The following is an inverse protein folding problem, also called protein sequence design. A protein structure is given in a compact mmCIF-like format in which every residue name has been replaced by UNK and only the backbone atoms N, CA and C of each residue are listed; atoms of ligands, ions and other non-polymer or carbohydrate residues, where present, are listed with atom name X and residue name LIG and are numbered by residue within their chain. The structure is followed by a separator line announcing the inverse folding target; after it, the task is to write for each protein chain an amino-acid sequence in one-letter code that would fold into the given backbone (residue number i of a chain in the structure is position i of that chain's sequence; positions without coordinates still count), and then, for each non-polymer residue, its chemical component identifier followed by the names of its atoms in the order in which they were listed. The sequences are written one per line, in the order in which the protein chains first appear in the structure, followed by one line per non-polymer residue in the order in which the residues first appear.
data_IF_162618818793
#
_entry.id   IF_162618818793
#
_cell.length_a   1.000
_cell.length_b   1.000
_cell.length_c   1.000
_cell.angle_alpha   90.00
_cell.angle_beta   90.00
_cell.angle_gamma   90.00
#
_symmetry.space_group_name_H-M   'P 1'
#
loop_
_entity.id
_entity.type
_entity.pdbx_description
1 polymer ?
#
# COMPACT_ATOMS: atom_id res chain seq x y z
N UNK A 1 -23.50 2.68 -34.39
CA UNK A 1 -23.25 4.33 -33.63
C UNK A 1 -24.40 3.56 -32.30
N UNK A 2 -25.47 2.91 -32.26
CA UNK A 2 -26.13 2.67 -30.86
C UNK A 2 -25.56 2.37 -29.79
N UNK A 3 -24.40 1.67 -29.48
CA UNK A 3 -23.80 0.85 -28.66
C UNK A 3 -23.15 1.82 -27.49
N UNK A 4 -22.22 2.71 -29.08
CA UNK A 4 -21.34 3.95 -27.62
C UNK A 4 -22.37 5.21 -27.10
N UNK A 5 -24.30 5.33 -27.49
CA UNK A 5 -25.22 5.77 -27.06
C UNK A 5 -25.07 5.30 -25.29
N UNK A 6 -24.52 4.38 -24.76
CA UNK A 6 -25.36 3.83 -24.06
C UNK A 6 -24.10 3.75 -22.79
N UNK A 7 -22.75 4.11 -23.16
CA UNK A 7 -21.97 4.67 -22.60
C UNK A 7 -22.19 5.99 -22.14
N UNK A 8 -23.00 5.89 -20.64
CA UNK A 8 -22.37 7.49 -20.08
C UNK A 8 -21.30 7.36 -19.10
N UNK A 9 -20.26 8.38 -20.04
CA UNK A 9 -18.74 8.62 -19.74
C UNK A 9 -19.26 9.24 -18.51
N UNK A 10 -18.67 8.69 -17.71
CA UNK A 10 -18.19 9.53 -16.34
C UNK A 10 -16.82 10.23 -16.74
N UNK A 11 -17.30 11.61 -16.69
CA UNK A 11 -16.12 12.41 -17.20
C UNK A 11 -15.01 12.71 -16.07
N UNK A 12 -15.21 12.34 -14.31
CA UNK A 12 -14.68 12.42 -13.60
C UNK A 12 -13.60 11.82 -13.16
N UNK A 13 -13.94 10.03 -13.71
CA UNK A 13 -13.13 8.85 -13.65
C UNK A 13 -12.57 9.60 -14.64
N UNK A 14 -12.98 9.84 -16.10
CA UNK A 14 -11.74 9.72 -17.24
C UNK A 14 -10.45 11.09 -17.28
N UNK A 15 -11.07 11.87 -16.50
CA UNK A 15 -9.88 12.91 -15.81
C UNK A 15 -9.08 12.72 -14.88
N UNK A 16 -9.88 11.65 -14.21
CA UNK A 16 -8.59 10.90 -13.12
C UNK A 16 -7.79 10.11 -13.91
N UNK A 17 -8.01 9.38 -14.43
CA UNK A 17 -7.06 8.35 -15.43
C UNK A 17 -6.12 9.00 -16.40
N UNK A 18 -6.87 9.94 -17.04
CA UNK A 18 -6.07 11.08 -17.39
C UNK A 18 -4.70 11.50 -17.00
N UNK A 19 -5.35 12.08 -15.75
CA UNK A 19 -4.43 12.64 -14.92
C UNK A 19 -3.22 11.68 -14.26
N UNK A 20 -3.63 10.39 -14.04
CA UNK A 20 -2.49 8.89 -13.54
C UNK A 20 -1.96 9.10 -14.86
N UNK A 21 -2.41 8.69 -16.18
CA UNK A 21 -1.16 8.78 -17.55
C UNK A 21 -0.65 9.44 -17.62
N UNK A 22 -1.19 10.90 -17.57
CA UNK A 22 0.05 12.14 -17.53
C UNK A 22 1.27 11.80 -16.50
N UNK A 23 1.52 11.74 -15.52
CA UNK A 23 2.05 10.87 -14.52
C UNK A 23 3.02 9.85 -15.21
N UNK A 24 2.44 8.83 -15.10
CA UNK A 24 2.74 7.86 -15.67
C UNK A 24 3.88 8.18 -16.86
N UNK A 25 3.38 9.14 -18.11
CA UNK A 25 4.28 9.39 -19.29
C UNK A 25 5.32 10.61 -18.70
N UNK A 26 4.95 11.39 -17.69
CA UNK A 26 6.23 11.75 -17.65
C UNK A 26 7.21 11.16 -16.50
N UNK A 27 7.15 10.00 -15.68
CA UNK A 27 8.13 9.62 -15.24
C UNK A 27 8.71 7.77 -16.05
N UNK A 28 8.38 7.87 -17.05
CA UNK A 28 8.62 7.06 -18.20
C UNK A 28 9.97 7.54 -18.94
N UNK A 29 10.65 6.76 -18.47
CA UNK A 29 12.70 6.65 -19.60
C UNK A 29 12.26 5.76 -20.84
N UNK A 30 12.41 5.71 -22.19
CA UNK A 30 12.37 5.01 -22.89
C UNK A 30 13.66 4.22 -22.76
N UNK A 31 14.05 3.43 -22.98
CA UNK A 31 14.97 2.08 -23.55
C UNK A 31 16.00 1.94 -22.01
N UNK A 32 15.16 2.36 -21.18
CA UNK A 32 15.50 2.01 -19.55
C UNK A 32 14.87 0.84 -18.68
N UNK A 33 15.31 -0.04 -17.94
CA UNK A 33 14.45 -1.20 -17.08
C UNK A 33 14.58 -0.09 -15.62
N UNK A 34 13.10 -0.06 -15.38
CA UNK A 34 12.80 0.53 -13.76
C UNK A 34 13.56 -0.52 -12.88
N UNK A 35 14.36 -0.01 -12.14
CA UNK A 35 15.21 -0.70 -11.08
C UNK A 35 14.40 -0.14 -9.73
N UNK A 36 14.31 -0.90 -8.35
CA UNK A 36 13.56 -0.22 -7.21
C UNK A 36 14.31 -1.05 -5.81
N UNK A 37 13.81 -0.98 -4.77
CA UNK A 37 14.55 -1.21 -4.16
C UNK A 37 14.86 -2.88 -4.03
N UNK A 38 14.15 -3.65 -4.36
CA UNK A 38 14.27 -5.29 -4.38
C UNK A 38 14.66 -4.98 -6.00
N UNK A 39 15.62 -5.70 -6.27
CA UNK A 39 15.98 -6.19 -7.55
C UNK A 39 14.91 -7.43 -8.13
N UNK A 40 13.86 -7.25 -8.63
CA UNK A 40 13.09 -8.54 -8.98
C UNK A 40 12.37 -7.80 -10.01
N UNK A 41 13.35 -8.92 -11.21
CA UNK A 41 12.87 -8.26 -12.22
C UNK A 41 12.65 -10.13 -12.94
N UNK A 42 11.25 -10.68 -12.35
CA UNK A 42 10.96 -11.68 -13.23
C UNK A 42 10.85 -11.84 -14.93
N UNK A 43 10.89 -10.35 -15.01
CA UNK A 43 10.54 -10.22 -16.54
C UNK A 43 11.91 -10.60 -17.38
N UNK A 44 13.32 -11.10 -16.79
CA UNK A 44 14.58 -11.71 -17.46
C UNK A 44 14.22 -12.96 -17.53
N UNK A 45 13.36 -13.63 -16.85
CA UNK A 45 13.24 -15.02 -17.01
C UNK A 45 11.76 -15.50 -16.26
N UNK A 46 10.96 -15.47 -16.77
CA UNK A 46 9.60 -15.92 -15.86
C UNK A 46 9.65 -17.34 -15.47
N UNK A 47 10.08 -18.03 -16.08
CA UNK A 47 10.10 -19.54 -15.87
C UNK A 47 11.49 -19.98 -14.63
N UNK A 48 12.35 -19.52 -14.79
CA UNK A 48 13.38 -19.63 -13.37
C UNK A 48 12.35 -18.73 -11.69
N UNK A 49 12.30 -17.64 -12.10
CA UNK A 49 11.58 -17.14 -11.38
C UNK A 49 10.66 -17.66 -10.90
N UNK A 50 9.33 -18.08 -11.59
CA UNK A 50 8.00 -18.86 -10.73
C UNK A 50 8.88 -20.17 -10.41
N UNK A 51 9.80 -20.34 -10.94
CA UNK A 51 10.35 -21.95 -9.82
C UNK A 51 11.08 -21.93 -8.54
N UNK A 52 12.02 -20.32 -8.36
CA UNK A 52 12.37 -20.10 -6.95
C UNK A 52 10.98 -19.71 -6.15
N UNK A 53 9.63 -18.94 -6.76
CA UNK A 53 9.45 -18.27 -5.44
C UNK A 53 8.43 -19.23 -5.25
N UNK A 54 8.35 -20.55 -5.93
CA UNK A 54 7.27 -21.62 -5.36
C UNK A 54 8.06 -22.42 -4.48
N UNK A 55 8.96 -22.01 -4.53
CA UNK A 55 10.07 -23.20 -3.69
C UNK A 55 10.24 -22.84 -2.02
N UNK A 56 9.98 -23.50 -1.62
CA UNK A 56 10.30 -23.43 0.10
C UNK A 56 11.54 -23.39 0.87
N UNK A 57 12.72 -23.97 -0.13
CA UNK A 57 13.80 -23.56 -0.45
C UNK A 57 14.62 -22.73 -1.32
N UNK A 58 15.04 -21.78 -1.33
CA UNK A 58 15.97 -20.76 -2.10
C UNK A 58 17.31 -21.15 -2.53
N UNK A 59 17.90 -21.96 -2.85
CA UNK A 59 19.28 -22.40 -3.51
C UNK A 59 19.98 -21.59 -3.93
N UNK A 60 19.99 -20.29 -4.27
CA UNK A 60 20.05 -19.23 -4.66
C UNK A 60 20.59 -18.27 -3.78
N UNK A 61 19.85 -18.18 -3.01
CA UNK A 61 20.43 -17.61 -2.07
C UNK A 61 21.63 -18.07 -0.95
N UNK A 62 22.88 -17.62 -2.09
CA UNK A 62 24.18 -18.06 -0.90
C UNK A 62 24.60 -19.68 -0.47
N UNK A 63 24.15 -20.12 0.26
CA UNK A 63 24.39 -21.84 0.79
C UNK A 63 23.31 -22.47 0.73
N UNK A 64 22.12 -21.23 0.48
CA UNK A 64 20.60 -21.78 0.24
C UNK A 64 19.93 -21.58 1.82
N UNK A 65 18.87 -20.65 1.72
CA UNK A 65 18.27 -20.37 3.30
C UNK A 65 16.74 -20.69 2.51
N UNK A 66 16.14 -21.03 3.67
CA UNK A 66 14.45 -21.14 3.62
C UNK A 66 13.94 -19.59 3.17
N UNK A 67 13.08 -19.36 2.53
CA UNK A 67 12.85 -17.83 2.46
C UNK A 67 12.20 -17.33 3.30
N UNK A 68 12.67 -16.01 3.83
CA UNK A 68 12.33 -15.42 4.90
C UNK A 68 11.33 -14.04 4.35
N UNK A 69 11.09 -14.25 3.44
CA UNK A 69 9.74 -13.23 2.94
C UNK A 69 9.03 -14.50 2.28
N UNK A 70 7.48 -13.48 1.80
CA UNK A 70 6.62 -14.34 1.79
C UNK A 70 6.78 -15.13 -0.66
N UNK A 71 7.73 -15.12 -0.71
CA UNK A 71 7.83 -15.01 -2.45
C UNK A 71 6.54 -15.28 -3.08
N UNK A 72 6.36 -16.67 -2.51
CA UNK A 72 4.81 -17.41 -3.03
C UNK A 72 4.01 -16.50 -3.84
N UNK A 73 3.69 -15.27 -2.72
CA UNK A 73 2.39 -14.55 -2.90
C UNK A 73 2.87 -13.13 -4.24
N UNK A 74 4.26 -13.25 -4.55
CA UNK A 74 4.28 -12.69 -6.44
C UNK A 74 3.83 -13.28 -7.14
N UNK A 75 3.39 -14.88 -6.76
CA UNK A 75 2.47 -15.63 -7.99
C UNK A 75 1.53 -14.66 -8.83
N UNK A 76 0.63 -14.06 -8.45
CA UNK A 76 -0.45 -13.03 -9.28
C UNK A 76 0.22 -12.29 -9.63
N UNK A 77 0.81 -11.87 -9.41
CA UNK A 77 1.76 -10.42 -9.68
C UNK A 77 2.67 -10.82 -11.32
N UNK A 78 3.32 -12.38 -11.12
CA UNK A 78 4.11 -12.67 -11.96
C UNK A 78 3.40 -12.83 -13.53
N UNK A 79 2.09 -13.65 -13.05
CA UNK A 79 0.91 -14.13 -14.21
C UNK A 79 0.63 -11.91 -14.80
N UNK A 80 0.58 -11.60 -14.09
CA UNK A 80 -0.20 -10.26 -14.38
C UNK A 80 1.20 -9.82 -15.74
N UNK A 81 2.16 -9.94 -15.10
CA UNK A 81 3.20 -9.39 -15.89
C UNK A 81 3.63 -10.02 -16.79
N UNK A 82 3.64 -11.47 -16.81
CA UNK A 82 3.29 -12.65 -18.53
C UNK A 82 2.42 -11.93 -19.56
N UNK A 83 0.68 -11.61 -19.09
CA UNK A 83 0.25 -10.96 -20.01
C UNK A 83 0.49 -9.61 -20.33
N UNK A 84 1.07 -8.70 -19.50
CA UNK A 84 1.76 -7.68 -20.31
C UNK A 84 2.66 -7.75 -21.40
N UNK A 85 3.62 -9.06 -21.51
CA UNK A 85 4.67 -9.13 -22.70
C UNK A 85 4.05 -9.70 -23.38
N UNK A 86 2.31 -9.73 -23.84
CA UNK A 86 1.53 -9.78 -25.27
C UNK A 86 1.31 -8.26 -25.68
N UNK A 87 1.76 -7.07 -25.28
CA UNK A 87 1.03 -5.69 -25.91
C UNK A 87 2.85 -5.07 -25.38
N UNK A 88 3.85 -5.43 -24.43
CA UNK A 88 4.51 -4.49 -24.35
C UNK A 88 5.71 -4.94 -24.62
N UNK A 89 6.87 -3.72 -24.95
CA UNK A 89 8.32 -4.28 -24.84
C UNK A 89 8.80 -4.83 -23.90
N UNK A 90 9.91 -5.45 -23.61
CA UNK A 90 10.72 -6.20 -22.49
C UNK A 90 10.87 -5.28 -21.43
N UNK A 91 11.64 -4.21 -21.60
CA UNK A 91 12.22 -2.47 -21.10
C UNK A 91 11.19 -2.19 -20.56
N UNK A 92 9.51 -2.30 -20.69
CA UNK A 92 8.41 -1.10 -20.18
C UNK A 92 7.79 -2.38 -19.27
N UNK A 93 8.18 -3.60 -19.31
CA UNK A 93 6.85 -4.63 -18.19
C UNK A 93 7.00 -4.51 -16.63
N UNK A 94 8.34 -3.82 -16.06
CA UNK A 94 8.16 -3.67 -15.15
C UNK A 94 6.86 -1.97 -14.46
N UNK A 95 7.86 -1.22 -15.95
CA UNK A 95 6.96 -0.34 -16.08
C UNK A 95 5.45 -0.36 -15.91
N UNK A 96 5.26 -1.05 -16.65
CA UNK A 96 3.88 -1.35 -17.25
C UNK A 96 3.37 -1.73 -15.83
N UNK A 97 3.17 -2.59 -15.45
CA UNK A 97 2.87 -2.69 -13.76
C UNK A 97 2.72 -1.98 -12.88
N UNK A 98 3.92 -1.18 -12.54
CA UNK A 98 3.90 0.12 -11.64
C UNK A 98 2.89 1.11 -12.18
N UNK A 99 2.49 1.29 -13.42
CA UNK A 99 1.50 2.20 -13.94
C UNK A 99 0.28 1.66 -13.40
N UNK A 100 0.17 0.66 -13.68
CA UNK A 100 -1.36 -0.03 -13.65
C UNK A 100 -1.46 0.01 -12.50
N UNK A 101 -1.02 -0.07 -11.45
CA UNK A 101 -1.14 0.22 -9.73
C UNK A 101 -1.27 2.08 -10.00
N UNK A 102 -0.53 2.97 -10.34
CA UNK A 102 -1.01 3.89 -10.24
C UNK A 102 -2.59 4.79 -10.78
N UNK A 103 -2.63 3.76 -11.81
CA UNK A 103 -3.76 4.79 -12.46
C UNK A 103 -4.89 3.28 -11.57
N UNK A 104 -5.18 2.21 -11.09
CA UNK A 104 -5.80 1.30 -10.25
C UNK A 104 -6.05 2.21 -9.11
N UNK A 105 -5.33 2.39 -8.46
CA UNK A 105 -5.46 2.99 -7.02
C UNK A 105 -6.70 4.20 -6.94
N UNK A 106 -6.38 5.16 -7.63
CA UNK A 106 -7.44 6.36 -7.56
C UNK A 106 -8.41 5.81 -8.15
N UNK A 107 -8.53 4.94 -9.11
CA UNK A 107 -9.95 4.43 -9.65
C UNK A 107 -10.42 3.69 -8.97
N UNK A 108 -9.54 2.81 -7.89
CA UNK A 108 -10.31 2.21 -6.92
C UNK A 108 -11.19 2.86 -6.07
N UNK A 109 -10.47 3.68 -5.61
CA UNK A 109 -10.73 4.77 -4.39
C UNK A 109 -12.52 6.05 -5.02
N UNK A 110 -12.24 6.03 -5.87
CA UNK A 110 -13.29 6.95 -6.57
C UNK A 110 -14.19 6.07 -6.57
N UNK A 111 -13.98 4.40 -7.69
CA UNK A 111 -15.22 3.72 -6.96
C UNK A 111 -15.55 3.69 -5.58
N UNK A 112 -14.86 3.23 -4.82
CA UNK A 112 -15.23 3.65 -3.59
C UNK A 112 -16.25 4.35 -3.39
N UNK A 113 -15.61 5.54 -2.96
CA UNK A 113 -16.60 6.80 -2.22
C UNK A 113 -17.88 6.95 -3.37
N UNK A 114 -17.71 6.87 -4.49
CA UNK A 114 -19.00 6.66 -5.55
C UNK A 114 -20.08 5.99 -4.90
N UNK A 115 -19.25 4.57 -4.16
CA UNK A 115 -20.63 3.70 -3.79
C UNK A 115 -20.96 4.25 -2.62
N UNK A 116 -20.44 4.80 -1.62
CA UNK A 116 -20.94 5.38 -0.49
C UNK A 116 -21.59 6.70 -0.72
N UNK A 117 -20.96 7.42 -1.60
CA UNK A 117 -22.10 8.26 -1.52
C UNK A 117 -23.45 8.66 -2.08
N UNK A 118 -23.60 7.41 -2.71
CA UNK A 118 -24.67 7.00 -3.24
C UNK A 118 -25.74 6.39 -2.63
N UNK A 119 -25.34 5.57 -1.45
CA UNK A 119 -26.11 5.38 -0.58
C UNK A 119 -26.33 5.90 0.57
N UNK A 120 -25.96 7.30 0.82
CA UNK A 120 -26.00 8.30 1.53
C UNK A 120 -27.23 9.52 0.70
N UNK A 121 -27.71 8.54 -0.44
CA UNK A 121 -28.49 9.62 -1.22
C UNK A 121 -27.84 10.97 -1.51
N UNK A 122 -26.49 11.21 -1.47
CA UNK A 122 -26.14 12.64 -2.42
C UNK A 122 -25.87 13.13 -3.42
N UNK A 123 -26.63 14.25 -4.24
CA UNK A 123 -26.68 14.81 -5.30
C UNK A 123 -25.46 14.19 -5.96
N UNK A 124 -26.27 13.08 -7.36
CA UNK A 124 -25.48 12.39 -7.97
C UNK A 124 -24.16 13.28 -8.53
N UNK A 125 -24.17 14.06 -8.88
CA UNK A 125 -23.07 15.44 -9.44
C UNK A 125 -22.02 15.37 -8.22
N UNK A 126 -22.40 16.08 -6.80
CA UNK A 126 -21.56 16.14 -5.67
C UNK A 126 -21.40 14.74 -5.72
N UNK A 127 -21.64 14.07 -5.17
CA UNK A 127 -20.93 12.44 -5.07
C UNK A 127 -20.02 12.45 -6.48
N UNK A 128 -19.78 12.76 -7.80
CA UNK A 128 -19.09 12.49 -8.59
C UNK A 128 -17.68 13.32 -8.36
N UNK A 129 -18.09 14.54 -7.99
CA UNK A 129 -16.83 15.39 -7.67
C UNK A 129 -16.47 14.86 -6.16
N UNK A 130 -16.93 14.87 -5.11
CA UNK A 130 -16.15 14.51 -4.07
C UNK A 130 -15.67 13.04 -4.36
N UNK A 131 -15.76 12.49 -4.94
CA UNK A 131 -15.40 10.96 -4.86
C UNK A 131 -14.20 11.18 -6.46
N UNK A 132 -13.91 12.36 -7.45
CA UNK A 132 -13.00 12.72 -7.73
C UNK A 132 -11.47 12.90 -7.15
N UNK A 133 -12.31 14.14 -6.55
CA UNK A 133 -11.35 14.99 -5.48
C UNK A 133 -10.77 14.17 -4.86
N UNK A 134 -11.11 13.11 -3.75
CA UNK A 134 -10.72 11.91 -3.03
C UNK A 134 -9.95 11.20 -3.80
N UNK A 135 -10.17 10.01 -5.35
CA UNK A 135 -9.59 9.92 -5.77
C UNK A 135 -8.18 11.09 -6.05
N UNK A 136 -8.12 12.34 -6.28
CA UNK A 136 -6.91 12.73 -6.58
C UNK A 136 -6.06 13.33 -5.94
N UNK A 137 -6.47 13.18 -4.60
CA UNK A 137 -6.47 13.26 -3.40
C UNK A 137 -5.21 12.31 -3.28
N UNK A 138 -5.79 11.05 -3.21
CA UNK A 138 -5.26 9.69 -3.14
C UNK A 138 -3.77 9.60 -4.13
N UNK A 139 -4.42 10.25 -5.57
CA UNK A 139 -3.03 10.02 -6.74
C UNK A 139 -1.61 11.36 -5.86
N UNK A 140 -2.13 12.13 -5.69
CA UNK A 140 -1.32 13.38 -5.75
C UNK A 140 -1.13 13.76 -3.99
N UNK A 141 -1.19 13.49 -2.95
CA UNK A 141 -0.64 13.47 -1.54
C UNK A 141 0.79 12.63 -1.67
N UNK A 142 1.64 13.38 -0.70
CA UNK A 142 3.04 13.21 -0.42
C UNK A 142 3.08 11.68 -0.10
N UNK A 143 2.71 10.87 0.55
CA UNK A 143 2.48 9.79 0.98
C UNK A 143 2.63 8.53 -0.24
N UNK A 144 1.65 9.52 -1.55
CA UNK A 144 1.95 8.30 -2.74
C UNK A 144 3.15 8.85 -3.17
N UNK A 145 4.16 9.86 -3.53
CA UNK A 145 5.50 9.94 -3.79
C UNK A 145 5.78 8.95 -3.25
N UNK A 146 6.27 8.92 -1.61
CA UNK A 146 6.94 8.16 -0.95
C UNK A 146 6.83 6.17 -1.22
N UNK A 147 5.56 6.02 -1.94
CA UNK A 147 5.72 4.67 -2.46
C UNK A 147 5.82 4.13 -3.58
N UNK A 148 6.38 5.21 -4.31
CA UNK A 148 6.78 5.32 -5.56
C UNK A 148 8.17 5.63 -6.37
N UNK A 149 8.69 6.63 -5.66
CA UNK A 149 10.15 6.99 -5.37
C UNK A 149 11.01 5.74 -5.27
N UNK A 150 10.72 4.71 -4.07
CA UNK A 150 11.39 3.79 -4.52
C UNK A 150 10.84 2.29 -4.88
N UNK A 151 10.76 2.31 -5.64
CA UNK A 151 9.41 0.98 -6.21
C UNK A 151 9.49 0.14 -5.83
N UNK A 152 8.37 -0.61 -5.34
CA UNK A 152 8.95 -2.03 -4.60
C UNK A 152 7.15 -2.24 -4.88
N UNK A 153 7.13 -3.61 -5.68
CA UNK A 153 5.81 -4.15 -5.75
C UNK A 153 4.95 -4.25 -4.88
N UNK A 154 5.36 -4.58 -3.16
CA UNK A 154 4.11 -4.88 -2.47
C UNK A 154 3.18 -3.61 -2.37
N UNK A 155 4.04 -2.33 -2.56
CA UNK A 155 3.68 -1.27 -2.10
C UNK A 155 2.50 -0.99 -3.00
N UNK A 156 3.29 -0.75 -4.28
CA UNK A 156 2.39 -0.89 -5.50
C UNK A 156 1.11 -1.45 -5.24
N UNK A 157 1.20 -2.68 -5.28
CA UNK A 157 -0.40 -3.56 -5.45
C UNK A 157 -1.19 -3.26 -4.31
N UNK A 158 -0.67 -3.09 -3.16
CA UNK A 158 -1.40 -2.29 -2.01
C UNK A 158 -1.97 -1.13 -2.24
N UNK A 159 -1.14 0.01 -2.86
CA UNK A 159 -2.21 1.50 -3.38
C UNK A 159 -2.81 0.95 -4.13
N UNK A 160 -2.69 0.21 -5.09
CA UNK A 160 -3.10 0.02 -6.77
C UNK A 160 -4.85 -1.16 -6.49
N UNK A 161 -4.70 -1.73 -5.13
CA UNK A 161 -5.85 -2.89 -5.06
C UNK A 161 -6.97 -2.42 -3.94
N UNK A 162 -6.36 -1.57 -3.02
CA UNK A 162 -7.02 -0.94 -1.76
C UNK A 162 -8.35 -0.67 -1.79
N UNK A 163 -8.44 0.60 -2.81
CA UNK A 163 -9.49 0.82 -2.98
C UNK A 163 -10.46 -0.19 -3.74
N UNK A 164 -10.24 -1.08 -4.52
CA UNK A 164 -11.41 -1.66 -4.75
C UNK A 164 -11.72 -2.91 -4.07
N UNK A 165 -10.50 -2.99 -3.05
CA UNK A 165 -10.43 -4.29 -1.65
C UNK A 165 -11.92 -3.98 -1.03
N UNK A 166 -11.74 -2.62 -0.67
CA UNK A 166 -13.08 -1.82 0.21
C UNK A 166 -14.28 -1.87 -0.55
N UNK A 167 -14.32 -1.37 -1.58
CA UNK A 167 -15.32 -1.47 -2.66
C UNK A 167 -16.04 -2.80 -2.67
N UNK A 168 -15.60 -3.47 -3.15
CA UNK A 168 -16.27 -5.41 -3.17
C UNK A 168 -16.46 -6.16 -1.73
N UNK A 169 -15.83 -5.35 -0.40
CA UNK A 169 -16.11 -5.66 0.88
C UNK A 169 -16.85 -5.42 1.04
N UNK A 170 -17.13 -4.01 0.98
CA UNK A 170 -18.27 -2.91 1.39
C UNK A 170 -19.61 -3.92 1.03
N UNK A 171 -19.88 -3.58 -0.84
CA UNK A 171 -20.31 -4.55 -1.60
C UNK A 171 -21.43 -5.85 -1.30
N UNK A 172 -20.20 -6.56 -0.73
CA UNK A 172 -20.78 -7.90 -0.57
C UNK A 172 -21.55 -7.93 1.07
N UNK A 173 -20.87 -7.41 1.98
CA UNK A 173 -21.78 -7.21 2.93
C UNK A 173 -23.17 -6.34 3.14
N UNK A 174 -22.89 -5.88 2.07
CA UNK A 174 -24.50 -5.03 1.59
C UNK A 174 -25.79 -5.85 1.12
N UNK A 175 -25.26 -6.46 0.02
CA UNK A 175 -26.12 -7.35 -0.36
C UNK A 175 -25.87 -8.81 -0.83
N UNK A 176 -24.73 -9.30 -0.01
CA UNK A 176 -24.60 -11.05 -0.06
C UNK A 176 -24.59 -11.16 -1.78
N UNK A 177 -24.09 -10.60 -3.06
CA UNK A 177 -24.38 -11.36 -3.88
C UNK A 177 -23.18 -12.13 -4.18
N UNK A 178 -23.22 -13.38 -4.97
CA UNK A 178 -22.37 -14.02 -5.39
C UNK A 178 -21.02 -13.60 -6.07
N UNK A 179 -21.06 -12.54 -7.43
CA UNK A 179 -20.72 -11.74 -8.13
C UNK A 179 -19.43 -10.99 -6.91
N UNK A 180 -20.15 -9.98 -6.07
CA UNK A 180 -19.16 -8.95 -5.43
C UNK A 180 -18.37 -9.89 -5.00
N UNK A 181 -18.54 -11.36 -4.12
CA UNK A 181 -17.96 -11.93 -3.48
C UNK A 181 -16.56 -12.29 -4.41
N UNK A 182 -17.06 -12.77 -5.30
CA UNK A 182 -15.92 -13.36 -6.71
C UNK A 182 -14.81 -11.98 -7.06
N UNK A 183 -15.51 -10.75 -7.37
CA UNK A 183 -15.01 -9.66 -7.13
C UNK A 183 -14.19 -9.39 -6.80
N UNK A 184 -14.51 -9.68 -5.10
CA UNK A 184 -13.48 -9.62 -3.90
C UNK A 184 -12.36 -10.24 -4.30
N UNK A 185 -13.01 -11.82 -4.51
CA UNK A 185 -11.93 -12.90 -4.09
C UNK A 185 -10.31 -12.60 -5.48
N UNK A 186 -11.25 -12.33 -6.43
CA UNK A 186 -10.32 -11.75 -7.77
C UNK A 186 -9.04 -10.47 -7.08
N UNK A 187 -9.65 -9.94 -6.72
CA UNK A 187 -8.89 -8.52 -6.18
C UNK A 187 -7.64 -8.53 -5.03
N UNK A 188 -8.50 -9.81 -4.23
CA UNK A 188 -7.10 -9.77 -3.05
C UNK A 188 -6.20 -11.00 -3.71
N UNK A 189 -6.58 -11.79 -4.76
CA UNK A 189 -5.55 -12.74 -4.95
C UNK A 189 -4.48 -11.78 -5.65
N UNK A 190 -5.10 -11.23 -6.97
CA UNK A 190 -4.16 -10.23 -7.76
C UNK A 190 -3.25 -9.01 -6.43
N UNK A 191 -3.47 -8.78 -5.83
CA UNK A 191 -3.14 -7.92 -4.64
C UNK A 191 -2.30 -8.62 -3.48
N UNK A 192 -2.04 -10.21 -3.78
CA UNK A 192 -1.47 -11.17 -3.00
C UNK A 192 0.27 -10.44 -2.88
N UNK A 193 0.92 -9.60 -4.03
CA UNK A 193 1.91 -9.27 -3.74
C UNK A 193 2.52 -8.29 -2.39
N UNK A 194 1.53 -7.70 -2.24
CA UNK A 194 1.48 -6.79 -1.00
C UNK A 194 1.95 -7.71 0.05
N UNK A 195 2.31 -8.80 0.18
CA UNK A 195 2.73 -9.54 0.99
C UNK A 195 3.67 -10.43 0.98
N UNK A 196 4.74 -9.48 0.11
CA UNK A 196 5.88 -10.26 -0.41
C UNK A 196 6.75 -10.05 1.22
N UNK A 197 6.45 -9.12 2.26
CA UNK A 197 6.40 -8.69 3.29
C UNK A 197 5.16 -8.67 4.06
N UNK A 198 5.37 -9.84 4.53
CA UNK A 198 4.51 -10.64 5.13
C UNK A 198 3.60 -9.93 6.38
N UNK A 199 4.23 -8.63 6.85
CA UNK A 199 3.74 -7.92 8.23
C UNK A 199 2.79 -6.55 7.64
N UNK A 200 3.30 -6.31 6.22
CA UNK A 200 2.48 -5.50 5.40
C UNK A 200 0.61 -6.00 4.97
N UNK A 201 0.75 -7.44 4.77
CA UNK A 201 -0.34 -7.97 4.87
C UNK A 201 -0.77 -8.51 5.84
N UNK A 202 -0.20 -8.69 6.81
CA UNK A 202 -0.98 -9.35 8.35
C UNK A 202 -1.89 -7.50 9.13
N UNK A 203 -0.55 -6.04 8.75
CA UNK A 203 -1.90 -5.35 8.84
C UNK A 203 -2.69 -4.80 8.44
N UNK A 204 -2.84 -4.98 6.96
CA UNK A 204 -4.04 -4.45 5.75
C UNK A 204 -5.20 -5.87 6.51
N UNK A 205 -4.49 -6.76 6.95
CA UNK A 205 -6.13 -8.14 7.07
C UNK A 205 -6.72 -7.22 8.06
N UNK A 206 -5.94 -7.39 9.29
CA UNK A 206 -6.15 -6.90 10.81
C UNK A 206 -6.84 -5.39 10.42
N UNK A 207 -6.94 -4.39 9.67
CA UNK A 207 -7.32 -3.42 9.40
C UNK A 207 -8.78 -3.59 8.65
N UNK A 208 -8.72 -4.48 7.92
CA UNK A 208 -9.70 -5.29 6.85
C UNK A 208 -10.87 -6.08 7.94
N UNK A 209 -10.26 -6.74 9.06
CA UNK A 209 -11.29 -7.22 9.72
C UNK A 209 -11.99 -6.26 10.83
N UNK A 210 -11.17 -5.08 11.25
CA UNK A 210 -11.70 -4.06 12.21
C UNK A 210 -12.72 -3.23 11.39
N UNK A 211 -12.56 -3.01 10.10
CA UNK A 211 -13.38 -2.05 9.21
C UNK A 211 -14.74 -3.13 8.99
N UNK A 212 -14.89 -4.68 8.51
CA UNK A 212 -15.58 -5.06 8.14
C UNK A 212 -16.20 -5.78 9.41
N UNK A 213 -16.16 -6.17 10.40
CA UNK A 213 -16.70 -6.24 12.02
C UNK A 213 -17.30 -5.03 12.34
N UNK A 214 -16.76 -3.85 13.02
CA UNK A 214 -17.19 -2.82 12.85
C UNK A 214 -18.62 -2.01 12.31
N UNK A 215 -18.20 -2.31 11.08
CA UNK A 215 -19.79 -2.18 9.71
C UNK A 215 -20.16 -2.66 9.66
N UNK A 216 -20.26 -4.39 9.71
CA UNK A 216 -21.28 -5.53 10.28
C UNK A 216 -22.12 -4.89 11.19
N UNK A 217 -21.39 -4.93 12.54
CA UNK A 217 -22.12 -4.65 13.79
C UNK A 217 -23.10 -3.04 14.14
N UNK A 218 -22.95 -2.20 13.45
CA UNK A 218 -23.31 -1.10 13.07
C UNK A 218 -24.79 -1.23 12.83
N UNK A 219 -24.85 -2.15 12.06
CA UNK A 219 -26.10 -2.46 10.96
C UNK A 219 -27.25 -3.45 11.99
N UNK A 220 -27.78 -2.82 13.06
CA UNK A 220 -28.42 -3.35 14.27
C UNK A 220 -29.30 -4.73 13.61
N UNK A 221 -30.66 -3.85 12.87
CA UNK A 221 -31.67 -5.03 12.22
C UNK A 221 -30.82 -5.95 11.60
N UNK A 222 -30.14 -6.06 11.05
CA UNK A 222 -29.30 -7.06 10.11
C UNK A 222 -28.15 -7.51 10.80
N UNK A 223 -27.77 -7.13 11.95
CA UNK A 223 -26.54 -7.73 12.38
C UNK A 223 -25.89 -9.20 11.98
N UNK A 224 -26.45 -9.94 12.51
CA UNK A 224 -26.70 -11.44 12.27
C UNK A 224 -26.46 -11.35 10.80
N UNK A 225 -26.67 -11.70 9.71
CA UNK A 225 -26.86 -11.36 8.12
C UNK A 225 -25.31 -10.59 7.83
N UNK A 226 -24.84 -9.78 8.14
CA UNK A 226 -23.80 -8.68 8.06
C UNK A 226 -22.44 -9.51 8.79
N UNK A 227 -23.29 -9.61 9.69
CA UNK A 227 -21.97 -10.90 10.34
C UNK A 227 -21.28 -11.60 9.98
N UNK A 228 -21.86 -12.67 9.67
CA UNK A 228 -22.35 -13.66 9.08
C UNK A 228 -21.33 -13.54 7.41
N UNK A 229 -21.84 -12.36 6.50
CA UNK A 229 -21.34 -11.82 4.89
C UNK A 229 -19.86 -11.69 6.04
N UNK A 230 -19.48 -10.94 6.56
CA UNK A 230 -18.20 -10.40 7.40
C UNK A 230 -17.40 -11.49 7.59
N UNK A 231 -17.58 -12.56 8.37
CA UNK A 231 -17.14 -13.65 8.49
C UNK A 231 -16.67 -14.62 7.30
N UNK A 232 -17.61 -14.84 6.38
CA UNK A 232 -17.11 -15.33 4.90
C UNK A 232 -16.45 -14.79 4.54
N UNK A 233 -16.64 -13.32 4.54
CA UNK A 233 -15.86 -12.80 3.80
C UNK A 233 -13.77 -12.45 4.01
N UNK A 234 -13.70 -12.82 5.62
CA UNK A 234 -12.85 -12.68 6.35
C UNK A 234 -12.08 -14.18 5.89
N UNK A 235 -12.72 -15.10 6.28
CA UNK A 235 -12.29 -16.42 6.04
C UNK A 235 -12.00 -17.19 4.27
N UNK A 236 -12.61 -16.34 3.62
CA UNK A 236 -12.22 -16.80 1.82
C UNK A 236 -10.61 -15.64 1.64
N UNK A 237 -10.55 -14.67 2.23
CA UNK A 237 -9.38 -13.88 2.26
C UNK A 237 -8.32 -14.30 2.88
N UNK A 238 -8.57 -15.06 4.03
CA UNK A 238 -7.29 -15.98 4.83
C UNK A 238 -7.14 -17.42 3.62
N UNK A 239 -8.20 -18.06 3.18
CA UNK A 239 -8.05 -19.26 2.77
C UNK A 239 -7.40 -19.23 1.13
N UNK A 240 -7.66 -17.66 0.36
CA UNK A 240 -6.76 -17.89 -0.89
C UNK A 240 -5.46 -17.49 -0.73
N UNK A 241 -4.78 -16.86 -0.02
CA UNK A 241 -3.52 -16.93 0.70
C UNK A 241 -2.82 -17.80 1.20
N UNK A 242 -3.55 -18.82 1.24
CA UNK A 242 -3.02 -20.12 2.27
C UNK A 242 -1.74 -20.75 1.92
N UNK A 243 -1.22 -20.17 0.15
CA UNK A 243 -0.21 -21.27 -0.25
C UNK A 243 0.94 -20.22 -0.05
N UNK A 244 0.65 -19.13 0.41
CA UNK A 244 2.25 -17.93 0.73
C UNK A 244 1.95 -18.32 2.56
N UNK A 245 0.77 -17.88 3.24
CA UNK A 245 0.64 -17.95 4.39
C UNK A 245 1.13 -18.86 5.32
N UNK A 246 0.93 -20.27 5.11
CA UNK A 246 1.47 -21.63 5.49
C UNK A 246 3.02 -21.81 5.26
N UNK A 247 3.73 -21.31 4.25
CA UNK A 247 5.13 -21.38 4.20
C UNK A 247 5.41 -20.09 4.75
N UNK A 248 4.89 -19.04 4.82
CA UNK A 248 5.57 -18.09 5.80
C UNK A 248 5.29 -18.11 7.11
N UNK A 249 4.62 -19.01 7.56
CA UNK A 249 4.21 -18.74 9.22
C UNK A 249 5.12 -20.26 9.56
N UNK A 250 5.40 -21.25 8.50
CA UNK A 250 6.54 -21.92 9.00
C UNK A 250 7.78 -21.88 9.09
N UNK A 251 7.89 -20.35 8.41
CA UNK A 251 9.47 -19.97 8.30
C UNK A 251 9.25 -18.93 9.55
N UNK A 252 8.55 -18.07 10.05
CA UNK A 252 8.34 -17.67 11.04
C UNK A 252 8.81 -18.55 12.64
N UNK A 253 7.49 -19.61 12.20
CA UNK A 253 7.82 -20.29 13.92
C UNK A 253 9.48 -20.83 14.22
N UNK A 254 9.87 -21.42 12.74
CA UNK A 254 11.05 -22.63 13.05
C UNK A 254 12.79 -21.55 13.03
N UNK A 255 12.56 -20.21 12.01
CA UNK A 255 13.66 -19.83 11.70
C UNK A 255 13.25 -18.17 12.20
N UNK A 256 12.77 -17.97 13.05
CA UNK A 256 12.02 -16.59 13.40
C UNK A 256 13.72 -15.83 14.24
N UNK A 257 14.27 -16.87 15.01
CA UNK A 257 15.39 -16.32 16.08
C UNK A 257 16.22 -16.33 15.08
N UNK A 258 17.02 -16.69 13.58
CA UNK A 258 17.81 -16.91 12.82
C UNK A 258 18.01 -15.46 12.60
N UNK A 259 16.50 -14.60 12.28
CA UNK A 259 16.29 -13.64 11.43
C UNK A 259 16.90 -12.41 12.70
N UNK A 260 16.13 -12.59 14.13
CA UNK A 260 16.86 -11.45 15.12
C UNK A 260 18.02 -11.39 15.39
N UNK A 261 19.43 -12.64 15.03
CA UNK A 261 20.27 -12.79 15.17
C UNK A 261 21.29 -12.26 14.19
N UNK A 262 20.60 -12.28 12.65
CA UNK A 262 21.22 -11.72 11.18
C UNK A 262 22.06 -10.48 11.59
N UNK A 263 23.18 -10.89 10.56
CA UNK A 263 24.06 -9.10 10.93
C UNK A 263 23.53 -8.11 10.78
N UNK A 264 22.43 -8.23 9.43
CA UNK A 264 21.31 -7.19 8.88
C UNK A 264 20.44 -6.93 9.60
N UNK A 265 19.58 -8.00 10.76
CA UNK A 265 18.85 -6.83 11.66
C UNK A 265 19.52 -6.62 12.91
N UNK A 266 20.62 -7.16 13.51
CA UNK A 266 21.54 -6.46 14.27
C UNK A 266 21.88 -5.02 14.06
N UNK A 267 22.07 -4.70 12.98
CA UNK A 267 22.66 -3.65 12.76
C UNK A 267 21.20 -2.79 12.27
N UNK A 268 20.69 -3.05 11.59
CA UNK A 268 19.46 -2.25 10.64
C UNK A 268 18.10 -2.20 11.76
N UNK A 269 18.11 -3.08 13.13
CA UNK A 269 16.63 -2.70 13.46
C UNK A 269 16.44 -1.60 14.42
N UNK A 270 18.01 -1.19 15.14
CA UNK A 270 17.71 0.17 15.61
C UNK A 270 17.69 1.46 14.68
N UNK A 271 18.42 1.09 13.65
CA UNK A 271 18.40 2.76 12.59
C UNK A 271 17.72 2.59 12.03
N UNK A 272 16.56 1.46 11.72
CA UNK A 272 15.25 1.89 11.05
C UNK A 272 14.44 2.89 12.07
N UNK A 273 14.56 1.97 13.67
CA UNK A 273 13.75 3.05 14.29
C UNK A 273 13.55 4.48 14.80
N UNK A 274 15.52 4.41 14.75
CA UNK A 274 16.01 5.92 15.26
C UNK A 274 15.41 6.93 13.92
N UNK A 275 15.37 6.06 12.68
CA UNK A 275 14.84 6.92 11.70
C UNK A 275 13.14 7.35 11.28
N UNK A 276 12.49 6.04 11.89
CA UNK A 276 10.91 6.57 11.79
C UNK A 276 10.83 7.25 13.15
N UNK A 277 11.32 7.27 14.23
CA UNK A 277 11.33 8.00 15.22
C UNK A 277 11.49 9.62 15.00
N UNK A 278 12.33 10.00 14.22
CA UNK A 278 12.70 11.21 14.10
C UNK A 278 11.60 11.81 12.93
N UNK A 279 10.64 11.11 12.15
CA UNK A 279 9.16 11.24 11.34
C UNK A 279 8.13 11.25 12.59
N UNK A 280 8.34 10.89 13.67
CA UNK A 280 7.18 10.64 14.07
C UNK A 280 6.03 11.58 14.80
N UNK A 281 6.65 12.77 13.97
CA UNK A 281 5.93 14.16 15.05
C UNK A 281 4.49 14.12 14.36
N UNK A 282 3.98 15.06 14.94
CA UNK A 282 2.30 15.23 14.78
C UNK A 282 2.35 16.06 13.11
N UNK A 283 3.53 17.45 12.81
CA UNK A 283 4.00 17.86 11.92
C UNK A 283 4.01 17.19 10.75
N UNK A 284 4.71 16.39 10.91
CA UNK A 284 5.07 15.12 9.94
C UNK A 284 3.78 14.41 9.26
N UNK A 285 3.58 13.61 10.31
CA UNK A 285 1.78 12.66 10.12
C UNK A 285 1.29 13.42 9.21
N UNK A 286 1.03 14.49 9.67
CA UNK A 286 -0.39 15.18 9.10
C UNK A 286 -0.37 15.94 7.44
N UNK A 287 1.24 16.02 7.05
CA UNK A 287 1.59 15.72 5.74
C UNK A 287 2.21 14.37 4.87
N UNK A 288 2.01 13.24 5.45
CA UNK A 288 2.80 12.11 5.45
C UNK A 288 4.20 12.20 4.90
N UNK A 289 4.80 13.14 5.89
CA UNK A 289 6.39 12.65 5.62
C UNK A 289 6.70 10.88 6.69
N UNK A 290 7.98 11.11 5.37
CA UNK A 290 8.61 9.83 6.50
C UNK A 290 9.71 9.63 6.21
N UNK A 291 10.46 8.76 6.96
CA UNK A 291 11.83 8.76 7.01
C UNK A 291 13.03 8.79 5.80
N UNK A 292 12.72 8.50 4.47
CA UNK A 292 12.96 8.57 3.51
C UNK A 292 13.43 10.08 2.89
N UNK A 293 12.88 11.13 3.46
CA UNK A 293 13.00 12.53 3.43
C UNK A 293 14.63 12.74 4.07
N UNK A 294 15.52 11.73 5.18
CA UNK A 294 17.00 11.70 5.64
C UNK A 294 17.17 10.45 4.97
N UNK A 295 16.73 9.45 4.26
CA UNK A 295 17.20 8.71 3.05
C UNK A 295 18.51 9.24 2.16
N UNK A 296 20.11 8.64 2.68
CA UNK A 296 21.10 9.12 1.64
C UNK A 296 21.20 8.15 0.85
N UNK A 297 21.60 8.51 -0.49
CA UNK A 297 22.15 8.18 -1.72
C UNK A 297 23.68 8.45 -2.23
N UNK A 298 24.24 7.36 -2.03
CA UNK A 298 25.66 7.27 -2.41
C UNK A 298 25.83 7.72 -3.97
N UNK A 299 26.30 8.64 -4.87
CA UNK A 299 26.38 8.54 -5.79
C UNK A 299 27.74 8.24 -6.16
N UNK A 300 28.09 7.21 -6.09
CA UNK A 300 29.70 6.57 -6.79
C UNK A 300 29.35 7.32 -8.34
N UNK A 301 29.90 8.73 -8.36
CA UNK A 301 30.06 9.37 -9.24
C UNK A 301 31.73 8.68 -10.26
N UNK A 302 31.29 8.13 -11.18
CA UNK A 302 32.61 7.71 -12.24
C UNK A 302 33.49 8.96 -12.11
N UNK A 303 33.26 9.72 -11.78
CA UNK A 303 34.26 10.65 -12.09
C UNK A 303 35.65 10.85 -11.48
N UNK A 304 36.59 9.73 -11.99
CA UNK A 304 37.96 9.98 -11.60
C UNK A 304 38.20 11.38 -12.20
N UNK A 305 38.72 12.25 -11.24
CA UNK A 305 38.90 13.73 -11.30
C UNK A 305 40.19 13.36 -10.70
N UNK A 306 41.37 13.19 -10.65
CA UNK A 306 43.10 13.55 -10.56
C UNK A 306 43.33 11.85 -9.20
N UNK A 307 42.37 11.19 -9.23
CA UNK A 307 42.71 9.81 -8.72
C UNK A 307 41.69 9.69 -7.65
N UNK A 308 41.07 10.19 -7.05
CA UNK A 308 40.11 10.56 -5.51
C UNK A 308 38.70 9.85 -6.32
N UNK A 309 38.71 9.13 -5.54
CA UNK A 309 36.86 8.98 -5.28
C UNK A 309 36.06 9.35 -4.88
N UNK A 310 35.22 10.42 -5.41
CA UNK A 310 34.21 11.04 -4.80
C UNK A 310 33.59 10.88 -4.65
N UNK A 311 32.65 10.31 -3.49
CA UNK A 311 31.18 10.05 -3.07
C UNK A 311 30.57 11.02 -2.64
N UNK A 312 29.79 11.24 -3.77
CA UNK A 312 28.77 12.29 -3.13
C UNK A 312 27.81 11.42 -2.55
N UNK A 313 27.12 11.97 -1.63
CA UNK A 313 25.98 11.50 -1.01
C UNK A 313 24.88 12.69 -1.09
N UNK A 314 23.97 12.66 -1.56
CA UNK A 314 22.41 13.32 -1.65
C UNK A 314 21.55 12.65 -0.71
N UNK A 315 20.00 13.51 -0.01
CA UNK A 315 19.08 13.04 0.01
C UNK A 315 17.88 12.37 -0.91
N UNK A 316 17.35 11.49 -0.98
CA UNK A 316 16.44 10.52 -1.87
C UNK A 316 15.87 11.42 -2.33
N UNK A 317 14.96 12.44 -1.17
CA UNK A 317 13.86 13.22 -1.31
C UNK A 317 14.03 14.74 -1.28
N UNK A 318 15.25 15.20 -2.23
CA UNK A 318 16.31 16.26 -1.73
C UNK A 318 15.24 17.66 -3.28
N UNK A 319 14.39 17.46 -3.94
CA UNK A 319 13.48 17.83 -4.59
C UNK A 319 12.30 18.15 -4.35
N UNK A 320 11.80 17.21 -3.52
CA UNK A 320 10.22 17.32 -2.33
C UNK A 320 10.56 17.71 -0.95
N UNK A 321 11.92 17.98 -0.45
CA UNK A 321 12.53 18.59 0.56
C UNK A 321 12.38 20.40 0.43
N UNK A 322 13.50 20.68 -0.81
CA UNK A 322 13.14 22.06 -1.94
C UNK A 322 11.87 22.41 -1.92
N UNK A 323 10.71 21.33 -2.58
CA UNK A 323 9.40 21.39 -2.81
C UNK A 323 8.43 22.63 -1.43
N UNK A 324 8.73 21.42 -0.40
CA UNK A 324 8.40 21.85 0.75
C UNK A 324 9.05 22.92 1.85
N UNK A 325 9.83 23.63 1.17
CA UNK A 325 10.27 24.46 1.90
C UNK A 325 9.22 25.98 1.68
N UNK A 326 8.68 26.18 0.67
CA UNK A 326 7.66 26.97 0.08
C UNK A 326 6.49 26.80 1.32
N UNK A 327 6.46 27.77 1.93
CA UNK A 327 5.56 27.68 3.17
C UNK A 327 4.02 27.94 2.18
N UNK A 328 3.72 27.97 1.04
CA UNK A 328 2.32 28.15 1.28
C UNK A 328 2.13 26.71 0.31
N UNK A 329 3.00 26.00 -0.39
CA UNK A 329 2.71 24.40 -0.62
C UNK A 329 2.88 23.55 1.14
N UNK A 330 3.40 24.00 1.82
CA UNK A 330 3.12 23.64 3.22
C UNK A 330 2.16 23.32 3.61
N UNK A 331 1.62 24.49 3.19
CA UNK A 331 0.11 25.23 3.98
C UNK A 331 -1.12 24.64 3.77
N UNK A 332 -1.12 24.36 2.24
CA UNK A 332 -2.09 23.74 1.58
C UNK A 332 -1.82 21.78 1.76
N UNK A 333 -0.86 21.65 2.43
CA UNK A 333 -0.70 20.12 3.09
C UNK A 333 -1.50 19.86 3.90
N UNK A 334 -1.20 21.54 5.05
CA UNK A 334 -1.98 20.92 6.24
C UNK A 334 -3.31 21.53 6.28
N UNK A 335 -3.83 22.27 5.50
CA UNK A 335 -5.68 22.27 4.92
C UNK A 335 -5.64 21.27 4.61
N UNK A 336 -5.55 20.33 3.50
CA UNK A 336 -6.25 18.90 3.47
C UNK A 336 -6.10 18.02 4.76
N UNK A 337 -5.10 17.56 5.55
CA UNK A 337 -5.61 17.25 6.75
C UNK A 337 -6.35 17.60 7.56
N UNK A 338 -6.40 18.88 7.87
CA UNK A 338 -7.04 19.47 8.84
C UNK A 338 -8.82 19.41 7.92
N UNK A 339 -9.22 19.11 6.69
CA UNK A 339 -10.39 19.31 6.04
C UNK A 339 -10.63 17.65 6.41
N UNK A 340 -9.46 16.75 6.21
CA UNK A 340 -9.74 15.06 6.49
C UNK A 340 -10.21 14.93 7.66
N UNK A 341 -9.98 15.48 8.45
CA UNK A 341 -10.10 15.64 10.11
C UNK A 341 -11.43 15.79 10.40
N UNK A 342 -12.05 17.46 9.82
CA UNK A 342 -13.14 17.89 10.04
C UNK A 342 -13.90 16.61 9.30
N UNK A 343 -13.76 16.43 8.05
CA UNK A 343 -14.50 15.76 7.53
C UNK A 343 -14.85 14.55 8.05
N UNK A 344 -14.30 13.72 8.56
CA UNK A 344 -14.17 12.56 9.67
C UNK A 344 -15.29 12.65 10.84
N UNK A 345 -14.34 13.70 11.85
CA UNK A 345 -15.30 14.07 12.65
C UNK A 345 -16.96 14.37 12.25
N UNK A 346 -17.22 15.35 11.02
CA UNK A 346 -18.65 15.60 11.34
C UNK A 346 -19.18 14.46 10.38
N UNK A 347 -18.98 13.52 9.82
CA UNK A 347 -19.28 12.29 9.12
C UNK A 347 -19.83 11.14 10.62
N UNK A 348 -18.77 11.18 11.96
CA UNK A 348 -19.14 10.69 12.67
C UNK A 348 -20.10 10.94 13.30
N UNK A 349 -20.23 12.48 13.50
CA UNK A 349 -21.34 12.94 14.27
C UNK A 349 -22.43 12.97 13.54
N UNK A 350 -22.25 12.61 12.16
CA UNK A 350 -23.97 11.94 11.23
C UNK A 350 -24.13 10.90 11.33
N UNK A 351 -23.29 9.73 12.67
CA UNK A 351 -23.47 8.71 12.22
C UNK A 351 -23.59 7.75 11.09
N UNK A 352 -22.12 8.77 9.60
CA UNK A 352 -21.83 7.22 8.84
C UNK A 352 -21.43 5.92 9.26
N UNK A 353 -21.68 4.71 9.19
CA UNK A 353 -21.67 3.85 9.11
C UNK A 353 -20.11 3.32 8.48
N UNK A 354 -19.74 4.09 7.37
CA UNK A 354 -18.51 3.34 6.67
C UNK A 354 -17.79 4.37 7.46
N UNK A 355 -17.05 5.60 7.90
CA UNK A 355 -16.90 6.59 8.42
C UNK A 355 -16.25 6.00 9.83
N UNK A 356 -17.04 5.67 10.44
CA UNK A 356 -16.84 5.05 11.96
C UNK A 356 -16.65 3.75 11.95
N UNK A 357 -16.32 3.09 10.79
CA UNK A 357 -15.68 1.87 11.27
C UNK A 357 -14.33 2.04 10.18
N UNK A 358 -13.76 2.85 9.71
CA UNK A 358 -12.53 3.35 9.01
C UNK A 358 -11.84 4.12 10.12
N UNK A 359 -12.27 5.34 10.95
CA UNK A 359 -11.84 5.81 11.82
C UNK A 359 -11.20 5.33 12.86
N UNK A 360 -10.94 3.76 13.34
CA UNK A 360 -10.37 3.69 14.10
C UNK A 360 -9.24 2.52 13.82
N UNK A 361 -9.20 2.20 12.18
CA UNK A 361 -8.05 1.62 11.57
C UNK A 361 -7.09 2.81 11.58
N UNK A 362 -7.43 4.11 11.03
CA UNK A 362 -6.52 5.36 11.01
C UNK A 362 -6.05 5.96 12.46
N UNK A 363 -6.95 5.53 13.72
CA UNK A 363 -6.29 5.79 14.44
C UNK A 363 -5.48 4.98 14.76
N UNK A 364 -5.26 3.71 14.87
CA UNK A 364 -4.49 2.62 15.22
C UNK A 364 -3.57 3.12 14.11
N UNK A 365 -3.88 3.31 13.12
CA UNK A 365 -1.97 3.78 11.83
C UNK A 365 -1.31 5.35 12.96
N UNK A 366 -1.97 5.85 12.77
CA UNK A 366 -1.50 7.26 13.74
C UNK A 366 -1.11 6.57 14.87
N UNK A 367 -1.54 5.79 16.10
CA UNK A 367 -0.76 5.99 17.12
C UNK A 367 0.54 4.97 17.25
N UNK A 368 0.50 4.60 15.90
CA UNK A 368 2.24 3.56 15.82
C UNK A 368 3.11 4.40 15.14
N UNK A 369 2.41 5.48 14.07
CA UNK A 369 3.74 6.71 13.58
C UNK A 369 3.49 7.48 14.62
N UNK A 370 2.92 8.05 15.74
CA UNK A 370 3.19 9.06 17.08
C UNK A 370 4.04 8.89 18.12
N UNK A 371 5.31 7.93 16.94
CA UNK A 371 6.51 7.48 18.26
C UNK A 371 7.59 8.33 19.12
N UNK A 372 6.76 9.50 18.38
CA UNK A 372 7.83 11.09 19.19
C UNK A 372 7.06 11.69 20.35
N UNK A 373 5.48 11.35 20.58
CA UNK A 373 4.46 12.05 21.70
C UNK A 373 4.60 11.29 22.81
N UNK A 374 5.15 12.04 23.80
CA UNK A 374 5.65 11.19 25.09
C UNK A 374 4.76 10.78 25.26
N UNK A 375 3.53 10.51 25.75
CA UNK A 375 2.73 9.30 27.01
C UNK A 375 2.77 8.13 25.39
N UNK A 376 2.85 8.49 24.02
CA UNK A 376 2.66 7.01 23.09
C UNK A 376 4.00 6.73 23.10
N UNK A 377 5.15 7.23 23.19
CA UNK A 377 6.13 7.12 23.32
C UNK A 377 6.95 6.09 24.32
N UNK A 378 6.42 6.37 25.59
CA UNK A 378 6.30 5.13 26.52
C UNK A 378 5.96 3.94 26.19
N UNK A 379 4.40 3.80 25.81
CA UNK A 379 3.64 2.75 25.00
C UNK A 379 4.67 2.08 24.55
N UNK A 380 5.07 2.66 23.65
CA UNK A 380 5.64 2.26 22.46
C UNK A 380 6.97 1.62 22.78
N UNK A 381 7.84 2.37 23.46
CA UNK A 381 8.98 1.80 24.12
C UNK A 381 8.68 0.21 24.85
N UNK A 382 7.65 0.23 25.91
CA UNK A 382 7.31 -0.45 27.10
C UNK A 382 6.74 -1.78 25.73
N UNK A 383 6.14 -1.87 24.74
CA UNK A 383 5.70 -2.67 23.77
C UNK A 383 7.31 -3.38 23.14
N UNK A 384 8.21 -2.65 22.88
CA UNK A 384 9.59 -3.08 22.03
C UNK A 384 10.33 -3.64 23.10
N UNK A 385 10.13 -3.22 24.28
CA UNK A 385 11.69 -3.90 25.28
C UNK A 385 10.81 -5.08 25.78
N UNK A 386 9.33 -5.62 25.50
CA UNK A 386 9.01 -6.78 26.23
C UNK A 386 9.60 -7.86 26.06
N UNK A 387 9.97 -8.22 24.44
CA UNK A 387 10.52 -9.28 23.76
C UNK A 387 11.22 -9.22 22.64
N UNK A 388 11.96 -10.06 22.34
CA UNK A 388 12.81 -9.44 21.32
C UNK A 388 12.23 -9.66 19.84
N UNK A 389 10.89 -10.37 19.46
CA UNK A 389 9.84 -10.62 18.35
C UNK A 389 9.42 -9.13 18.21
N UNK A 390 9.26 -8.39 19.37
CA UNK A 390 8.11 -7.19 19.08
C UNK A 390 9.05 -5.99 18.89
N UNK A 391 10.32 -6.03 19.67
CA UNK A 391 11.58 -4.89 19.14
C UNK A 391 11.43 -5.40 17.62
N UNK A 392 11.31 -6.61 16.69
CA UNK A 392 11.63 -6.36 15.29
C UNK A 392 10.47 -5.83 14.80
N UNK A 393 9.17 -6.00 15.53
CA UNK A 393 7.70 -6.12 14.33
C UNK A 393 7.87 -4.89 14.37
N UNK A 394 7.94 -3.83 15.61
CA UNK A 394 7.63 -2.48 16.44
C UNK A 394 9.08 -1.90 15.62
N UNK A 395 10.01 -2.08 14.32
CA UNK A 395 11.46 -1.50 14.01
C UNK A 395 10.97 -0.45 12.78
N UNK A 396 9.78 -0.52 12.68
CA UNK A 396 9.58 0.33 11.34
C UNK A 396 8.18 1.37 11.97
#
# INVERSE_FOLDING_TARGET
MRILAKIKIDLALWLLIMASLAICYLNYTPQTFLSGWDTLHPEFNFTQYLSRIASVWQEHQGLGAPPSQAHASEIPRTIISLLLTIFFPFEFMRYGYIFLMVVAGPVGVYMFLQYLFKNDRVNPHISQISAFLGGLFYLLNLGTVQHFIVVFEMFAAKFGFLGFIYLFATKYIDNGKKNTLFAFLLIILCSASMAHTATLWYIFYGGLTLYTLIYAYLHTDTRKIFLKRAALLLTVCILINLYWILPNMYYSLNYGNDVITSKIHRLFTEEAYLNNRSYGKISDILIFRNFLFNWRVLESADIMKNGSLLTTSFELMESWKKHLQNPGILLLGYIFSFLSILGAYISVKKRSTVVISIVPITGISIFFLLSHVPVLSQIFDFLRSSNNMMKEILRF
#
